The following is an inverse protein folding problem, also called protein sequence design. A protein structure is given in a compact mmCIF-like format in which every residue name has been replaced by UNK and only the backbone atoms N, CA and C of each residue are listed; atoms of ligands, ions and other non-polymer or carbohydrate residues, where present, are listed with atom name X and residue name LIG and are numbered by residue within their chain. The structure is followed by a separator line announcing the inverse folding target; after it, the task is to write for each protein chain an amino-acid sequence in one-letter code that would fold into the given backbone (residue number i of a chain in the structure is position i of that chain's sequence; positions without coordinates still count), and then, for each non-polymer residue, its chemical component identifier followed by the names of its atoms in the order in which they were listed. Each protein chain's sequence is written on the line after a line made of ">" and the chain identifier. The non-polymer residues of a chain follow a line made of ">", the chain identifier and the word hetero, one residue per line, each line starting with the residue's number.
data_IF_705192347089
#
_entry.id   IF_705192347089
#
_cell.length_a   1.000
_cell.length_b   1.000
_cell.length_c   1.000
_cell.angle_alpha   90.00
_cell.angle_beta   90.00
_cell.angle_gamma   90.00
#
_symmetry.space_group_name_H-M   'P 1'
#
loop_
_entity.id
_entity.type
_entity.pdbx_description
1 polymer ?
#
# COMPACT_ATOMS: atom_id res chain seq x y z
N UNK A 1 17.59 3.56 22.78
CA UNK A 1 16.23 2.96 23.34
C UNK A 1 15.81 2.21 22.84
N UNK A 2 14.97 1.03 23.32
CA UNK A 2 14.50 -0.34 23.15
C UNK A 2 14.02 -0.53 22.01
N UNK A 3 14.24 -0.94 21.37
CA UNK A 3 13.70 -1.50 20.05
C UNK A 3 12.55 -1.99 20.31
N UNK A 4 11.88 -2.65 21.14
CA UNK A 4 10.66 -3.10 22.02
C UNK A 4 9.37 -1.51 21.99
N UNK A 5 10.48 -0.70 21.93
CA UNK A 5 9.07 0.70 22.56
C UNK A 5 8.35 1.17 20.56
N UNK A 6 9.21 0.91 19.35
CA UNK A 6 8.79 1.21 18.10
C UNK A 6 8.31 0.03 17.55
N UNK A 7 8.08 -1.14 18.15
CA UNK A 7 7.21 -2.80 17.47
C UNK A 7 6.02 -1.92 17.68
N UNK A 8 5.10 -1.66 18.09
CA UNK A 8 3.74 -1.17 17.35
C UNK A 8 3.82 -0.26 16.29
N UNK A 9 4.95 0.59 15.75
CA UNK A 9 4.79 0.92 14.55
C UNK A 9 4.81 0.49 13.33
N UNK A 10 5.51 -1.07 13.45
CA UNK A 10 4.86 -1.58 11.90
C UNK A 10 3.58 -2.43 11.87
N UNK A 11 2.76 -2.93 12.49
CA UNK A 11 1.20 -3.34 12.50
C UNK A 11 0.53 -1.92 12.16
N UNK A 12 0.93 -0.65 12.88
CA UNK A 12 0.14 0.46 12.60
C UNK A 12 0.48 1.15 11.06
N UNK A 13 1.20 0.74 10.73
CA UNK A 13 2.10 1.47 9.23
C UNK A 13 1.04 0.26 8.07
N UNK A 14 1.12 -1.01 8.97
CA UNK A 14 0.26 -1.99 7.89
C UNK A 14 -0.99 -1.55 7.67
N UNK A 15 -1.68 -1.23 8.57
CA UNK A 15 -3.15 -0.76 8.92
C UNK A 15 -3.15 0.93 8.06
N UNK A 16 -2.30 1.57 7.91
CA UNK A 16 -2.48 2.69 7.12
C UNK A 16 -2.46 2.06 6.10
N UNK A 17 -1.35 1.87 5.43
CA UNK A 17 -1.51 0.66 3.96
C UNK A 17 -2.95 0.39 3.57
N UNK A 18 -3.57 -0.65 4.88
CA UNK A 18 -4.92 -0.76 4.23
C UNK A 18 -6.08 -0.23 4.09
N UNK A 19 -5.83 0.65 5.07
CA UNK A 19 -7.03 1.63 5.02
C UNK A 19 -6.96 2.97 3.70
N UNK A 20 -5.90 3.39 3.29
CA UNK A 20 -5.44 4.07 2.30
C UNK A 20 -6.02 3.06 1.07
N UNK A 21 -5.89 2.10 0.87
CA UNK A 21 -6.20 0.95 -0.38
C UNK A 21 -7.72 0.84 -0.54
N UNK A 22 -8.27 0.61 0.43
CA UNK A 22 -9.47 0.67 0.67
C UNK A 22 -10.31 1.67 0.46
N UNK A 23 -9.90 2.68 1.26
CA UNK A 23 -10.81 4.42 0.82
C UNK A 23 -10.67 4.58 -0.97
N UNK A 24 -9.25 4.28 -1.06
CA UNK A 24 -8.96 4.76 -2.65
C UNK A 24 -10.38 3.62 -3.83
N UNK A 25 -10.21 2.54 -3.07
CA UNK A 25 -11.22 1.68 -3.52
C UNK A 25 -13.03 1.66 -3.77
N UNK A 26 -13.27 2.58 -2.66
CA UNK A 26 -14.40 2.88 -1.93
C UNK A 26 -14.23 4.14 -2.62
N UNK A 27 -13.80 4.96 -2.77
CA UNK A 27 -14.05 6.15 -3.31
C UNK A 27 -13.51 6.24 -5.40
N UNK A 28 -13.11 5.00 -5.31
CA UNK A 28 -12.79 4.50 -7.16
C UNK A 28 -14.61 3.96 -7.77
N UNK A 29 -15.39 3.14 -6.47
CA UNK A 29 -16.55 2.74 -6.77
C UNK A 29 -17.61 3.93 -6.97
N UNK A 30 -17.29 5.38 -6.21
CA UNK A 30 -17.93 6.04 -6.18
C UNK A 30 -18.21 7.08 -7.09
N UNK A 31 -16.38 7.23 -7.57
CA UNK A 31 -16.98 7.93 -8.99
C UNK A 31 -17.61 7.53 -10.30
N UNK A 32 -18.28 6.55 -10.06
CA UNK A 32 -19.32 5.85 -11.17
C UNK A 32 -18.51 5.74 -12.54
N UNK A 33 -17.81 6.31 -12.87
CA UNK A 33 -16.83 6.23 -14.62
C UNK A 33 -15.63 5.37 -14.37
N UNK A 34 -15.46 4.50 -13.06
CA UNK A 34 -14.27 4.13 -13.04
C UNK A 34 -13.69 2.58 -14.31
N UNK A 35 -12.95 2.33 -15.14
CA UNK A 35 -12.28 1.58 -16.09
C UNK A 35 -12.25 0.48 -15.24
N UNK A 36 -12.50 -0.56 -16.62
CA UNK A 36 -11.56 -2.17 -15.38
C UNK A 36 -10.13 -1.70 -15.65
N UNK A 37 -9.34 -1.00 -15.82
CA UNK A 37 -7.86 -0.88 -15.07
C UNK A 37 -7.82 -0.49 -14.15
N UNK A 38 -8.40 0.55 -13.86
CA UNK A 38 -8.68 1.31 -12.52
C UNK A 38 -8.78 0.66 -11.31
N UNK A 39 -10.29 -0.22 -11.39
CA UNK A 39 -10.76 -1.30 -10.53
C UNK A 39 -9.60 -2.36 -10.40
N UNK A 40 -9.32 -2.93 -11.07
CA UNK A 40 -8.04 -4.47 -11.81
C UNK A 40 -6.79 -4.17 -10.59
N UNK A 41 -6.02 -2.45 -11.14
CA UNK A 41 -4.95 -2.14 -10.53
C UNK A 41 -4.83 -1.71 -9.35
N UNK A 42 -6.20 -1.11 -8.63
CA UNK A 42 -6.69 -0.91 -6.93
C UNK A 42 -6.59 -2.53 -6.41
N UNK A 43 -7.47 -2.98 -7.14
CA UNK A 43 -7.48 -4.03 -6.36
C UNK A 43 -6.78 -5.28 -6.19
N UNK A 44 -6.06 -5.34 -7.45
CA UNK A 44 -4.42 -6.15 -7.34
C UNK A 44 -3.48 -5.80 -6.69
N UNK A 45 -3.11 -4.27 -6.06
CA UNK A 45 -2.61 -3.55 -4.80
C UNK A 45 -2.78 -4.30 -3.69
N UNK A 46 -3.91 -3.80 -3.50
CA UNK A 46 -4.59 -4.64 -2.14
C UNK A 46 -4.28 -5.67 -2.12
N UNK A 47 -4.74 -6.66 -2.77
CA UNK A 47 -4.95 -7.97 -3.01
C UNK A 47 -2.95 -8.69 -2.83
N UNK A 48 -2.36 -7.89 -3.55
CA UNK A 48 -0.72 -8.29 -3.23
C UNK A 48 -0.21 -7.37 -1.84
N UNK A 49 -0.93 -6.59 -1.14
CA UNK A 49 -0.25 -6.24 0.40
C UNK A 49 -0.97 -6.66 1.38
N UNK A 50 -1.77 -7.27 0.95
CA UNK A 50 -3.00 -8.40 1.89
C UNK A 50 -1.85 -9.89 2.05
N UNK A 51 -1.46 -10.45 0.55
CA UNK A 51 -0.54 -11.31 0.78
C UNK A 51 0.62 -11.30 1.09
N UNK A 52 1.50 -10.04 1.67
CA UNK A 52 2.66 -9.77 2.32
C UNK A 52 2.49 -10.06 3.77
N UNK A 53 1.17 -9.64 4.65
CA UNK A 53 0.97 -10.10 5.65
C UNK A 53 0.90 -11.33 5.93
N UNK A 54 0.25 -12.06 4.64
CA UNK A 54 -0.47 -13.86 5.22
C UNK A 54 0.97 -14.28 5.00
N UNK A 55 1.78 -14.37 4.30
CA UNK A 55 2.76 -14.45 4.01
C UNK A 55 4.27 -14.18 4.45
N UNK A 56 3.99 -13.85 5.83
CA UNK A 56 5.50 -13.08 6.56
C UNK A 56 6.28 -14.32 7.36
N UNK A 57 5.65 -15.11 7.52
CA UNK A 57 6.06 -16.63 7.86
C UNK A 57 6.72 -17.24 6.67
N UNK A 58 7.26 -17.26 5.33
CA UNK A 58 8.07 -17.21 4.41
C UNK A 58 8.66 -16.07 3.60
N UNK A 59 9.12 -15.60 4.05
CA UNK A 59 10.54 -15.14 3.44
C UNK A 59 10.66 -14.68 2.06
N UNK A 60 10.69 -15.41 1.37
CA UNK A 60 11.48 -16.18 -0.15
C UNK A 60 10.01 -15.68 -0.75
N UNK A 61 8.69 -15.40 0.08
CA UNK A 61 6.61 -14.85 -1.05
C UNK A 61 7.09 -13.65 -0.53
N UNK A 62 7.16 -13.66 0.78
CA UNK A 62 6.66 -11.85 1.78
C UNK A 62 7.70 -10.87 0.40
N UNK A 63 8.79 -10.92 0.29
CA UNK A 63 9.60 -10.05 -0.39
C UNK A 63 8.87 -9.65 -2.03
N UNK A 64 8.97 -10.61 -3.03
CA UNK A 64 8.15 -10.29 -3.77
C UNK A 64 6.88 -9.73 -4.23
N UNK A 65 6.38 -10.24 -2.78
CA UNK A 65 4.83 -9.91 -3.10
C UNK A 65 4.28 -8.70 -2.58
N UNK A 66 5.20 -7.76 -1.72
CA UNK A 66 5.32 -6.39 -1.59
C UNK A 66 6.22 -5.81 -2.37
N UNK A 67 6.67 -6.06 -3.01
CA UNK A 67 7.46 -5.53 -4.61
C UNK A 67 6.09 -5.29 -5.66
N UNK A 68 5.56 -6.23 -5.64
CA UNK A 68 4.47 -6.10 -6.95
C UNK A 68 3.34 -5.32 -6.28
N UNK A 69 3.04 -5.61 -5.06
CA UNK A 69 1.94 -4.33 -3.88
C UNK A 69 2.30 -3.01 -4.75
N UNK A 70 3.41 -2.82 -4.10
CA UNK A 70 4.57 -0.95 -4.08
C UNK A 70 4.41 -0.54 -5.77
N UNK A 71 4.52 -1.72 -6.84
CA UNK A 71 4.37 -1.29 -8.26
C UNK A 71 3.22 -0.79 -8.77
N UNK A 72 2.55 -1.30 -8.21
CA UNK A 72 0.48 -1.22 -8.02
C UNK A 72 0.18 -0.16 -7.72
N UNK A 73 0.46 -0.26 -6.58
CA UNK A 73 0.29 1.30 -5.84
C UNK A 73 1.28 3.14 -6.22
N UNK A 74 2.27 2.30 -6.57
CA UNK A 74 2.82 3.91 -7.39
C UNK A 74 2.45 3.81 -8.97
N UNK A 75 2.02 2.49 -9.76
CA UNK A 75 1.27 2.93 -10.61
C UNK A 75 0.12 3.90 -10.78
N UNK A 76 -0.60 3.21 -9.39
CA UNK A 76 -1.62 4.02 -9.32
C UNK A 76 -1.73 5.45 -8.60
N UNK A 77 -1.11 5.39 -8.09
CA UNK A 77 -0.41 6.76 -7.77
C UNK A 77 -0.37 8.20 -8.94
N UNK A 78 0.27 7.57 -9.63
CA UNK A 78 0.74 8.61 -11.25
C UNK A 78 -0.02 8.70 -11.97
N UNK A 79 -1.31 6.94 -12.02
CA UNK A 79 -2.17 7.76 -13.03
C UNK A 79 -3.28 8.09 -12.92
N UNK A 80 -3.59 7.69 -11.24
CA UNK A 80 -4.54 8.79 -10.95
C UNK A 80 -4.19 10.67 -10.75
N UNK A 81 -3.21 10.70 -10.32
CA UNK A 81 -2.65 12.15 -10.61
C UNK A 81 -2.78 12.65 -11.78
N UNK A 82 -2.60 12.04 -13.30
CA UNK A 82 -2.50 12.33 -14.43
C UNK A 82 -3.87 12.46 -15.01
N UNK A 83 -4.77 11.71 -14.51
CA UNK A 83 -6.21 11.70 -14.11
C UNK A 83 -6.90 13.25 -13.88
N UNK A 84 -6.44 13.80 -13.18
CA UNK A 84 -7.14 14.53 -12.19
C UNK A 84 -8.11 13.82 -11.41
N UNK A 85 -7.46 13.21 -10.27
CA UNK A 85 -8.05 12.36 -9.30
C UNK A 85 -7.33 12.60 -8.41
N UNK A 86 -7.17 13.60 -7.59
CA UNK A 86 -5.84 13.69 -6.67
C UNK A 86 -5.98 13.14 -5.27
N UNK A 87 -7.37 13.35 -4.84
CA UNK A 87 -7.95 12.23 -4.05
C UNK A 87 -8.02 10.94 -4.06
N UNK A 88 -7.56 10.02 -5.11
CA UNK A 88 -7.17 8.48 -5.20
C UNK A 88 -5.82 8.32 -5.24
N UNK A 89 -5.41 9.33 -6.39
CA UNK A 89 -3.66 9.63 -5.92
C UNK A 89 -3.03 10.00 -4.91
N UNK A 90 -3.06 10.79 -4.07
CA UNK A 90 -2.60 11.10 -2.24
C UNK A 90 -3.02 9.72 -1.37
N UNK A 91 -4.14 8.80 -1.50
CA UNK A 91 -4.11 7.61 -0.76
C UNK A 91 -3.38 6.71 -1.13
N UNK A 92 -2.78 6.60 -2.50
CA UNK A 92 -1.59 5.87 -2.65
C UNK A 92 -0.46 6.29 -2.87
N UNK A 93 -0.51 7.64 -2.40
CA UNK A 93 1.11 7.94 -1.86
C UNK A 93 1.42 7.80 -0.76
N UNK A 94 -0.04 7.87 0.49
CA UNK A 94 -0.02 8.19 1.52
C UNK A 94 0.41 6.32 2.07
N UNK A 95 0.25 5.50 1.13
CA UNK A 95 0.79 4.16 1.47
C UNK A 95 1.73 3.76 0.80
N UNK A 96 2.68 4.76 -0.09
CA UNK A 96 3.99 4.25 -0.42
C UNK A 96 4.71 4.58 0.74
N UNK A 97 4.32 6.23 1.06
CA UNK A 97 5.12 6.50 2.57
C UNK A 97 5.18 5.91 3.57
N UNK A 98 3.89 5.13 4.11
CA UNK A 98 4.15 4.03 5.32
C UNK A 98 4.72 2.88 4.69
N UNK A 99 5.16 2.43 3.68
CA UNK A 99 5.72 1.67 3.19
C UNK A 99 7.14 1.58 3.10
N UNK A 100 7.60 2.88 2.43
CA UNK A 100 8.68 3.19 3.16
C UNK A 100 9.08 3.77 4.37
N UNK A 101 8.44 4.17 5.23
CA UNK A 101 8.49 4.26 6.46
C UNK A 101 8.72 2.81 7.37
N UNK A 102 8.18 1.93 6.75
CA UNK A 102 7.97 0.77 7.05
C UNK A 102 9.72 0.15 6.85
N UNK A 103 10.19 0.32 5.52
CA UNK A 103 11.56 -0.18 5.20
C UNK A 103 12.59 0.86 6.15
N UNK A 104 12.22 2.08 6.35
CA UNK A 104 13.44 3.07 6.74
C UNK A 104 13.51 2.67 8.50
N UNK A 105 12.38 2.03 9.19
CA UNK A 105 12.47 1.40 10.38
C UNK A 105 13.01 0.15 10.55
N UNK A 106 12.93 -0.78 10.03
CA UNK A 106 13.31 -1.95 9.30
C UNK A 106 14.77 -2.00 9.45
N UNK A 107 15.67 -0.83 8.48
CA UNK A 107 16.88 -0.29 8.78
C UNK A 107 17.32 0.08 9.64
N UNK A 108 16.82 1.03 10.65
CA UNK A 108 17.46 2.01 11.71
C UNK A 108 16.98 0.88 13.02
N UNK A 109 16.31 0.28 13.48
CA UNK A 109 15.68 -0.83 14.32
C UNK A 109 16.61 -2.49 13.99
N UNK A 110 17.23 -2.15 13.37
CA UNK A 110 18.60 -3.12 13.17
C UNK A 110 19.69 -3.35 13.63
#
# INVERSE_FOLDING_TARGET
>A
MSAKVWWPLFPLLFVIVLVSLITALVRLKRTGGASRLEWTTVSLALLFYFLTFALGRWRWLHMPMSNIAELFILFNAVHFFRKGQPKIAWLNIIALAAIATDFALHFILK
#
